data_IF_641422158658
#
_entry.id   IF_641422158658
#
_cell.length_a   1.000
_cell.length_b   1.000
_cell.length_c   1.000
_cell.angle_alpha   90.00
_cell.angle_beta   90.00
_cell.angle_gamma   90.00
#
_symmetry.space_group_name_H-M   'P 1'
#
loop_
_entity.id
_entity.type
_entity.pdbx_description
1 polymer ?
#
# COMPACT_ATOMS: atom_id res chain seq x y z
N UNK A 1 -41.88 19.57 50.82
CA UNK A 1 -42.13 21.32 50.09
C UNK A 1 -40.93 21.41 48.99
N UNK A 2 -41.63 21.58 47.41
CA UNK A 2 -41.46 22.13 46.54
C UNK A 2 -40.43 20.99 45.63
N UNK A 3 -41.45 21.08 44.52
CA UNK A 3 -41.63 20.71 43.37
C UNK A 3 -40.98 21.10 43.02
N UNK A 4 -39.45 20.65 41.57
CA UNK A 4 -39.51 21.11 40.30
C UNK A 4 -39.42 20.19 39.02
N UNK A 5 -39.99 19.63 38.69
CA UNK A 5 -40.71 19.98 37.32
C UNK A 5 -39.86 19.91 35.72
N UNK A 6 -39.76 18.88 35.54
CA UNK A 6 -39.70 18.34 34.40
C UNK A 6 -40.10 19.48 32.76
N UNK A 7 -39.10 18.70 32.34
CA UNK A 7 -38.74 18.99 31.30
C UNK A 7 -38.39 18.00 29.75
N UNK A 8 -39.19 17.25 29.11
CA UNK A 8 -38.88 16.61 28.23
C UNK A 8 -38.66 17.33 27.07
N UNK A 9 -37.34 17.21 26.24
CA UNK A 9 -37.24 17.50 25.14
C UNK A 9 -37.19 16.21 24.29
N UNK A 10 -38.56 15.97 23.99
CA UNK A 10 -38.87 15.17 22.49
C UNK A 10 -38.28 15.65 20.98
N UNK A 11 -36.81 14.90 21.27
CA UNK A 11 -36.21 15.51 19.80
C UNK A 11 -36.47 14.47 18.72
N UNK A 12 -37.44 14.72 17.61
CA UNK A 12 -37.91 13.92 16.58
C UNK A 12 -37.21 13.65 16.07
N UNK A 13 -36.16 12.45 15.62
CA UNK A 13 -35.20 12.14 14.74
C UNK A 13 -36.12 12.19 13.34
N UNK A 14 -35.94 12.66 12.57
CA UNK A 14 -36.39 12.22 11.08
C UNK A 14 -35.61 11.44 10.34
N UNK A 15 -35.53 10.16 10.65
CA UNK A 15 -34.68 8.97 9.58
C UNK A 15 -35.52 9.43 8.18
N UNK A 16 -34.54 10.39 7.50
CA UNK A 16 -35.15 10.29 5.86
C UNK A 16 -34.54 9.34 4.66
N UNK A 17 -35.66 8.53 4.86
CA UNK A 17 -35.06 7.34 3.88
C UNK A 17 -34.25 7.69 2.86
N UNK A 18 -33.28 6.47 2.41
CA UNK A 18 -32.99 5.72 1.44
C UNK A 18 -33.17 6.04 0.06
N UNK A 19 -32.20 6.82 -0.55
CA UNK A 19 -32.25 6.71 -1.83
C UNK A 19 -31.58 6.17 -2.47
N UNK A 20 -31.01 4.63 -3.30
CA UNK A 20 -30.15 3.39 -3.83
C UNK A 20 -29.54 4.24 -4.81
N UNK A 21 -28.40 4.61 -4.79
CA UNK A 21 -27.64 5.25 -5.96
C UNK A 21 -26.39 4.24 -5.93
N UNK A 22 -26.40 3.14 -7.04
CA UNK A 22 -24.98 2.61 -7.44
C UNK A 22 -23.81 3.65 -7.63
N UNK A 23 -23.36 4.09 -6.65
CA UNK A 23 -21.81 4.35 -6.96
C UNK A 23 -21.14 3.12 -6.72
N UNK A 24 -20.83 3.73 -8.09
CA UNK A 24 -19.51 2.97 -8.48
C UNK A 24 -18.70 3.68 -8.22
N UNK A 25 -17.80 3.20 -7.33
CA UNK A 25 -16.69 3.96 -6.29
C UNK A 25 -15.60 3.72 -7.20
N UNK A 26 -15.40 5.19 -8.22
CA UNK A 26 -14.18 5.43 -8.99
C UNK A 26 -13.71 5.56 -7.67
N UNK A 27 -11.95 4.32 -7.53
CA UNK A 27 -11.62 4.60 -6.76
C UNK A 27 -10.75 6.48 -7.53
N UNK A 28 -10.94 7.76 -7.07
CA UNK A 28 -9.87 8.20 -7.35
C UNK A 28 -8.51 8.07 -6.75
N UNK A 29 -8.15 7.26 -7.39
CA UNK A 29 -6.01 7.34 -7.80
C UNK A 29 -5.84 9.03 -7.81
N UNK A 30 -5.17 9.10 -6.41
CA UNK A 30 -4.89 10.54 -6.41
C UNK A 30 -3.73 10.38 -7.03
N UNK A 31 -3.34 10.47 -7.90
CA UNK A 31 -2.29 10.75 -8.66
C UNK A 31 -1.88 11.99 -8.43
N UNK A 32 -1.09 12.03 -7.28
CA UNK A 32 -0.23 13.14 -7.22
C UNK A 32 0.89 12.18 -7.86
N UNK A 33 0.91 12.48 -9.13
CA UNK A 33 2.13 12.02 -9.99
C UNK A 33 3.53 13.59 -9.72
N UNK A 34 4.37 12.59 -8.76
CA UNK A 34 5.28 13.60 -8.67
C UNK A 34 6.34 12.96 -9.73
N UNK A 35 6.54 14.34 -10.47
CA UNK A 35 7.26 14.06 -11.69
C UNK A 35 8.83 14.49 -11.92
N UNK A 36 8.92 13.18 -10.80
CA UNK A 36 10.43 12.84 -10.72
C UNK A 36 10.38 11.83 -11.92
N UNK A 37 11.66 12.10 -12.74
CA UNK A 37 12.17 11.03 -13.80
C UNK A 37 12.19 10.04 -13.38
N UNK A 38 12.30 9.80 -11.98
CA UNK A 38 13.17 8.68 -11.22
C UNK A 38 12.24 7.87 -11.44
N UNK A 39 12.71 6.45 -11.98
CA UNK A 39 11.71 5.07 -12.39
C UNK A 39 11.65 4.27 -10.97
N UNK A 40 12.78 4.47 -9.52
CA UNK A 40 12.36 3.64 -8.70
C UNK A 40 12.64 5.18 -7.39
N UNK A 41 11.45 4.93 -6.34
CA UNK A 41 11.76 6.02 -5.34
C UNK A 41 12.33 5.24 -3.77
N UNK A 42 12.31 5.35 -3.10
CA UNK A 42 13.09 4.95 -1.65
C UNK A 42 11.70 4.63 -1.27
N UNK A 43 11.42 3.67 -0.65
CA UNK A 43 9.89 3.18 -0.30
C UNK A 43 9.93 3.01 1.77
N UNK A 44 9.85 3.84 2.44
CA UNK A 44 9.83 3.48 3.80
C UNK A 44 9.21 2.48 4.35
N UNK A 45 10.11 1.34 4.66
CA UNK A 45 9.41 -0.16 5.08
C UNK A 45 9.78 -0.30 6.40
N UNK A 46 9.29 -1.37 7.54
CA UNK A 46 9.86 -1.78 8.43
C UNK A 46 10.53 -3.13 8.33
N UNK A 47 10.65 -3.85 6.70
CA UNK A 47 10.81 -5.05 6.46
C UNK A 47 12.81 -5.02 6.47
N UNK A 48 13.07 -5.34 7.63
CA UNK A 48 14.53 -5.79 7.02
C UNK A 48 15.64 -4.57 7.21
N UNK A 49 16.60 -5.17 7.34
CA UNK A 49 17.81 -3.63 7.42
C UNK A 49 18.26 -3.25 6.02
N UNK A 50 18.32 -3.52 4.90
CA UNK A 50 18.16 -3.24 3.96
C UNK A 50 17.70 -1.88 3.51
N UNK A 51 17.43 -1.81 1.75
CA UNK A 51 16.46 -0.31 1.28
C UNK A 51 15.17 -1.09 -0.05
N UNK A 52 13.83 -0.70 0.60
CA UNK A 52 12.93 -0.85 -0.37
C UNK A 52 12.94 -0.02 -1.12
N UNK A 53 12.96 -0.09 -2.74
CA UNK A 53 12.38 1.05 -3.70
C UNK A 53 11.17 0.70 -4.25
N UNK A 54 10.35 1.33 -4.55
CA UNK A 54 9.08 1.05 -5.13
C UNK A 54 9.88 1.84 -6.79
N UNK A 55 9.51 0.80 -7.80
CA UNK A 55 9.25 1.15 -8.94
C UNK A 55 8.45 1.06 -9.94
N UNK A 56 8.55 1.70 -11.13
CA UNK A 56 7.53 1.75 -12.16
C UNK A 56 7.81 1.53 -13.72
N UNK A 57 7.66 0.82 -14.27
CA UNK A 57 8.01 1.07 -15.81
C UNK A 57 6.82 0.86 -16.58
N UNK A 58 7.37 1.78 -17.66
CA UNK A 58 6.10 1.75 -18.61
C UNK A 58 6.16 0.65 -19.71
N UNK A 59 5.50 -0.27 -19.98
CA UNK A 59 5.13 -1.03 -21.06
C UNK A 59 3.94 -1.65 -21.39
N UNK A 60 3.99 -1.42 -23.00
CA UNK A 60 2.96 -1.36 -23.86
C UNK A 60 1.82 -0.61 -23.19
N UNK A 61 2.14 0.73 -23.27
CA UNK A 61 1.37 1.34 -22.52
C UNK A 61 0.63 1.29 -21.25
N UNK A 62 1.18 0.69 -20.74
CA UNK A 62 0.57 0.05 -19.01
C UNK A 62 1.23 0.66 -18.13
N UNK A 63 1.70 1.26 -17.46
CA UNK A 63 2.02 1.17 -15.76
C UNK A 63 2.43 -0.28 -15.39
N UNK A 64 3.42 -0.42 -14.96
CA UNK A 64 3.46 -1.59 -14.26
C UNK A 64 4.32 -1.23 -13.09
N UNK A 65 4.02 -2.04 -11.75
CA UNK A 65 4.78 -1.35 -10.75
C UNK A 65 5.34 -2.55 -9.93
N UNK A 66 6.53 -2.29 -9.11
CA UNK A 66 6.92 -3.51 -8.64
C UNK A 66 7.93 -3.11 -7.71
N UNK A 67 8.20 -3.51 -6.73
CA UNK A 67 9.10 -3.15 -5.54
C UNK A 67 10.51 -3.87 -5.56
N UNK A 68 11.67 -3.55 -5.50
CA UNK A 68 13.03 -4.15 -5.06
C UNK A 68 13.29 -3.90 -3.56
N UNK A 69 13.71 -4.80 -3.20
CA UNK A 69 14.74 -4.97 -1.76
C UNK A 69 15.97 -5.11 -1.92
N UNK A 70 16.97 -4.15 -1.65
CA UNK A 70 18.14 -4.32 -1.72
C UNK A 70 18.47 -5.00 -0.37
N UNK A 71 18.67 -6.23 0.09
CA UNK A 71 19.51 -6.63 1.55
C UNK A 71 20.67 -5.66 1.69
N UNK A 72 20.50 -5.70 2.85
CA UNK A 72 21.73 -4.37 3.98
C UNK A 72 23.37 -5.07 3.18
N UNK A 73 23.90 -6.63 2.65
CA UNK A 73 25.24 -6.67 2.24
C UNK A 73 24.90 -6.51 0.81
N UNK A 74 23.76 -6.54 0.09
CA UNK A 74 23.74 -6.32 -1.28
C UNK A 74 25.26 -5.72 -2.03
N UNK A 75 25.69 -6.29 -3.41
CA UNK A 75 26.12 -5.94 -4.00
C UNK A 75 26.04 -5.63 -5.89
N UNK A 76 26.60 -5.19 -6.81
CA UNK A 76 26.35 -5.11 -7.43
C UNK A 76 26.29 -6.56 -8.89
N UNK A 77 26.87 -7.63 -7.92
CA UNK A 77 26.75 -8.73 -8.39
C UNK A 77 26.32 -9.81 -7.65
N UNK A 78 25.18 -9.22 -7.10
CA UNK A 78 24.44 -10.29 -6.10
C UNK A 78 22.82 -10.99 -7.40
N UNK A 79 23.11 -12.14 -6.78
CA UNK A 79 21.70 -12.56 -7.92
C UNK A 79 20.60 -11.92 -7.24
N UNK A 80 19.26 -11.91 -8.17
CA UNK A 80 17.99 -11.44 -7.76
C UNK A 80 16.84 -13.06 -7.94
N UNK A 81 16.33 -12.63 -7.02
CA UNK A 81 15.01 -12.95 -6.46
C UNK A 81 13.81 -12.49 -7.29
N UNK A 82 13.29 -13.33 -8.13
CA UNK A 82 11.77 -12.68 -8.51
C UNK A 82 10.75 -13.26 -7.68
N UNK A 83 9.83 -12.61 -6.63
CA UNK A 83 8.70 -12.99 -5.71
C UNK A 83 7.48 -12.61 -6.50
N UNK A 84 6.53 -13.08 -7.18
CA UNK A 84 5.29 -12.90 -8.06
C UNK A 84 4.09 -13.48 -6.81
N UNK A 85 3.57 -12.34 -7.11
CA UNK A 85 2.26 -12.18 -6.14
C UNK A 85 1.10 -13.40 -7.04
N UNK A 86 0.67 -14.52 -6.15
CA UNK A 86 -0.46 -14.73 -6.38
C UNK A 86 -1.59 -13.91 -6.90
N UNK A 87 -3.15 -14.32 -7.48
CA UNK A 87 -4.12 -13.89 -8.25
C UNK A 87 -4.84 -13.55 -6.69
N UNK A 88 -5.57 -11.98 -6.53
CA UNK A 88 -6.33 -11.44 -5.97
C UNK A 88 -5.01 -10.22 -4.71
N UNK A 89 -4.05 -10.68 -5.11
CA UNK A 89 -2.53 -10.51 -3.78
C UNK A 89 -2.19 -8.97 -4.64
N UNK A 90 -1.23 -8.67 -3.91
CA UNK A 90 -0.38 -7.16 -4.20
C UNK A 90 1.22 -7.21 -3.88
N UNK A 91 2.05 -7.01 -4.79
CA UNK A 91 3.55 -6.92 -4.44
C UNK A 91 3.98 -6.47 -3.40
N UNK A 92 3.81 -5.65 -2.57
CA UNK A 92 3.70 -4.92 -1.30
C UNK A 92 3.45 -6.06 -0.42
N UNK A 93 2.24 -6.78 -0.02
CA UNK A 93 1.70 -7.71 0.80
C UNK A 93 2.81 -9.25 0.49
N UNK A 94 3.11 -9.66 -0.80
CA UNK A 94 3.52 -10.68 -1.09
C UNK A 94 5.11 -10.25 -0.40
N UNK A 95 5.69 -9.37 -0.59
CA UNK A 95 6.90 -8.82 -0.13
C UNK A 95 6.89 -9.48 1.68
N UNK A 96 5.56 -8.53 2.05
CA UNK A 96 5.98 -8.79 3.43
C UNK A 96 5.04 -10.17 4.04
N UNK A 97 4.46 -11.05 3.39
CA UNK A 97 4.38 -12.39 3.49
C UNK A 97 5.19 -12.92 3.48
N UNK A 98 5.79 -13.26 2.15
CA UNK A 98 7.24 -14.06 2.17
C UNK A 98 8.69 -14.14 2.93
N UNK A 99 8.83 -12.77 3.75
CA UNK A 99 9.68 -12.50 4.20
C UNK A 99 11.07 -12.91 3.82
N UNK A 100 11.06 -12.78 2.80
CA UNK A 100 12.60 -13.13 2.03
C UNK A 100 13.53 -12.04 2.26
N UNK A 101 12.98 -10.57 2.60
CA UNK A 101 14.09 -9.25 2.96
C UNK A 101 15.07 -9.87 4.45
N UNK A 102 14.68 -10.45 5.29
CA UNK A 102 15.62 -10.81 6.16
C UNK A 102 16.97 -11.79 5.81
N UNK A 103 15.96 -13.11 4.76
CA UNK A 103 17.50 -13.77 3.87
C UNK A 103 18.39 -12.79 3.28
N UNK A 104 17.42 -12.27 2.71
CA UNK A 104 18.30 -11.47 1.79
C UNK A 104 19.45 -10.63 2.23
N UNK A 105 18.99 -10.11 3.41
CA UNK A 105 20.23 -9.46 4.39
C UNK A 105 20.89 -10.24 4.91
N UNK A 106 20.75 -11.72 5.16
CA UNK A 106 22.00 -12.47 5.33
C UNK A 106 22.83 -12.88 4.60
N UNK A 107 22.23 -13.21 3.16
CA UNK A 107 22.84 -13.85 1.94
C UNK A 107 23.27 -12.85 0.93
N UNK A 108 22.74 -11.45 0.95
CA UNK A 108 23.40 -10.56 0.23
C UNK A 108 22.90 -10.59 -1.41
N UNK A 109 21.59 -10.63 -1.11
CA UNK A 109 20.54 -10.90 -2.69
C UNK A 109 19.44 -9.99 -3.07
N UNK A 110 18.88 -9.36 -4.05
CA UNK A 110 17.78 -8.80 -4.14
C UNK A 110 16.60 -9.48 -4.74
N UNK A 111 15.56 -8.65 -3.81
CA UNK A 111 14.24 -9.49 -4.08
C UNK A 111 13.45 -8.59 -5.36
N UNK A 112 12.71 -8.55 -6.15
CA UNK A 112 11.98 -8.19 -7.12
C UNK A 112 10.81 -8.71 -6.78
#
# INVERSE_FOLDING_TARGET
MRFYQLSLLFTLIIISSCGGGSSSSEIEIDSEVDSSDEPCINYQTSLGEGTTLNCRIVYDNVIRQFYIYLGSTYQSTSPVLFSLHGYTSRALWNMNYTGFQSIADEFGFIVV
#
